data_IF_541345022515
#
_entry.id   IF_541345022515
#
_cell.length_a   1.000
_cell.length_b   1.000
_cell.length_c   1.000
_cell.angle_alpha   90.00
_cell.angle_beta   90.00
_cell.angle_gamma   90.00
#
_symmetry.space_group_name_H-M   'P 1'
#
loop_
_entity.id
_entity.type
_entity.pdbx_description
1 polymer ?
#
# COMPACT_ATOMS: atom_id res chain seq x y z
N UNK A 1 15.77 -63.35 -7.94
CA UNK A 1 15.78 -62.18 -8.08
C UNK A 1 15.14 -61.36 -6.90
N UNK A 2 16.44 -60.73 -5.92
CA UNK A 2 17.59 -60.28 -5.62
C UNK A 2 18.04 -58.74 -6.85
N UNK A 3 17.89 -58.00 -5.69
CA UNK A 3 18.38 -56.28 -6.25
C UNK A 3 17.14 -55.49 -7.32
N UNK A 4 16.75 -54.38 -6.59
CA UNK A 4 17.77 -53.44 -6.27
C UNK A 4 16.40 -52.13 -5.54
N UNK A 5 16.97 -51.95 -3.54
CA UNK A 5 16.73 -51.40 -2.59
C UNK A 5 18.04 -51.11 -1.99
N UNK A 6 19.09 -50.49 -3.06
CA UNK A 6 20.13 -49.58 -2.83
C UNK A 6 21.07 -48.81 -3.74
N UNK A 7 20.35 -47.91 -3.61
CA UNK A 7 21.23 -46.60 -4.22
C UNK A 7 21.07 -45.18 -4.36
N UNK A 8 21.26 -44.34 -3.89
CA UNK A 8 20.85 -42.86 -3.38
C UNK A 8 21.13 -42.24 -2.34
N UNK A 9 21.10 -43.17 -1.48
CA UNK A 9 21.80 -42.58 0.03
C UNK A 9 23.27 -42.60 -0.16
N UNK A 10 23.70 -41.93 -0.89
CA UNK A 10 25.37 -42.03 -0.66
C UNK A 10 25.82 -40.72 -2.16
N UNK A 11 25.45 -39.71 -2.39
CA UNK A 11 26.02 -38.55 -3.15
C UNK A 11 25.81 -37.12 -2.82
N UNK A 12 26.49 -36.05 -2.98
CA UNK A 12 25.94 -34.70 -2.34
C UNK A 12 26.03 -34.58 -0.46
N UNK A 13 26.73 -35.23 -0.14
CA UNK A 13 27.92 -34.15 1.06
C UNK A 13 29.11 -34.17 0.23
N UNK A 14 28.55 -32.54 -0.25
CA UNK A 14 29.40 -31.86 -0.75
C UNK A 14 29.55 -30.55 -0.97
N UNK A 15 29.04 -29.66 0.00
CA UNK A 15 29.27 -27.99 -0.26
C UNK A 15 28.87 -27.54 1.59
N UNK A 16 29.62 -27.98 2.43
CA UNK A 16 29.94 -27.25 3.80
C UNK A 16 31.09 -27.46 4.60
N UNK A 17 31.94 -26.26 3.32
CA UNK A 17 33.21 -26.46 3.87
C UNK A 17 33.82 -24.89 3.56
N UNK A 18 33.47 -23.65 3.50
CA UNK A 18 33.63 -22.63 4.24
C UNK A 18 33.26 -22.32 5.48
N UNK A 19 33.77 -22.54 6.51
CA UNK A 19 34.07 -21.43 7.73
C UNK A 19 35.37 -21.43 8.43
N UNK A 20 36.07 -20.36 8.27
CA UNK A 20 36.95 -19.96 9.00
C UNK A 20 38.33 -19.32 7.97
N UNK A 21 37.86 -17.79 7.97
CA UNK A 21 39.23 -16.70 7.91
C UNK A 21 38.50 -15.38 8.14
N UNK A 22 37.62 -15.02 9.32
CA UNK A 22 37.81 -13.09 9.43
C UNK A 22 37.21 -12.98 10.56
N UNK A 23 37.34 -13.46 11.28
CA UNK A 23 36.79 -12.75 13.08
C UNK A 23 37.99 -12.76 13.91
N UNK A 24 38.88 -11.92 13.69
CA UNK A 24 39.86 -10.97 14.66
C UNK A 24 40.01 -9.66 14.71
N UNK A 25 39.42 -8.62 15.05
CA UNK A 25 39.44 -7.48 15.90
C UNK A 25 38.24 -7.08 15.49
N UNK A 26 37.19 -6.78 16.81
CA UNK A 26 37.49 -5.59 17.40
C UNK A 26 36.10 -5.86 18.43
N UNK A 27 36.62 -5.24 19.93
CA UNK A 27 35.38 -5.83 20.83
C UNK A 27 34.17 -4.39 21.03
N UNK A 28 33.05 -5.14 21.53
CA UNK A 28 32.19 -4.22 22.53
C UNK A 28 31.10 -5.33 21.65
N UNK A 29 29.77 -5.11 23.30
CA UNK A 29 28.63 -5.51 23.59
C UNK A 29 27.79 -6.42 23.75
N UNK A 30 28.45 -7.42 24.57
CA UNK A 30 27.29 -8.45 24.63
C UNK A 30 26.43 -7.85 25.56
N UNK A 31 25.59 -7.54 24.85
CA UNK A 31 23.77 -7.47 25.40
C UNK A 31 23.08 -7.00 24.65
N UNK A 32 22.66 -7.23 23.40
CA UNK A 32 22.32 -6.87 21.87
C UNK A 32 21.71 -8.29 21.28
N UNK A 33 21.63 -9.28 21.52
CA UNK A 33 21.35 -10.70 20.59
C UNK A 33 20.79 -11.73 20.99
N UNK A 34 19.82 -11.20 22.55
CA UNK A 34 18.85 -12.24 22.60
C UNK A 34 17.42 -11.89 22.22
N UNK A 35 17.02 -10.52 22.18
CA UNK A 35 15.65 -10.06 21.52
C UNK A 35 15.61 -10.25 20.66
N UNK A 36 16.37 -10.08 19.06
CA UNK A 36 16.78 -10.23 18.58
C UNK A 36 16.31 -11.65 17.49
N UNK A 37 17.27 -12.31 18.17
CA UNK A 37 17.25 -14.06 18.14
C UNK A 37 15.65 -14.30 18.72
N UNK A 38 15.51 -13.99 19.82
CA UNK A 38 14.08 -14.41 19.93
C UNK A 38 12.65 -13.91 19.08
N UNK A 39 12.96 -12.89 18.46
CA UNK A 39 12.23 -12.04 17.87
C UNK A 39 11.78 -12.69 15.86
N UNK A 40 13.23 -13.19 16.01
CA UNK A 40 13.15 -13.87 14.58
C UNK A 40 12.91 -15.46 14.60
N UNK A 41 12.98 -16.32 15.89
CA UNK A 41 12.38 -17.68 16.22
C UNK A 41 11.02 -17.37 16.27
N UNK A 42 10.62 -16.18 16.62
CA UNK A 42 8.65 -16.47 16.75
C UNK A 42 8.61 -15.90 15.52
N UNK A 43 9.03 -15.04 14.96
CA UNK A 43 8.36 -14.89 13.21
C UNK A 43 8.62 -16.46 12.54
N UNK A 44 9.65 -17.16 12.51
CA UNK A 44 9.91 -17.94 11.83
C UNK A 44 8.59 -19.27 12.39
N UNK A 45 8.41 -19.27 13.83
CA UNK A 45 7.49 -20.16 14.16
C UNK A 45 5.82 -19.88 13.51
N UNK A 46 6.05 -18.31 13.66
CA UNK A 46 4.60 -17.66 13.19
C UNK A 46 4.61 -17.73 11.16
N UNK A 47 5.45 -17.76 10.56
CA UNK A 47 5.32 -18.24 8.92
C UNK A 47 5.15 -19.78 8.77
N UNK A 48 5.82 -20.54 9.42
CA UNK A 48 6.01 -22.50 9.44
C UNK A 48 4.62 -22.10 9.95
N UNK A 49 3.72 -21.47 10.79
CA UNK A 49 2.15 -22.29 11.24
C UNK A 49 1.38 -21.63 10.21
N UNK A 50 1.72 -20.56 9.31
CA UNK A 50 0.75 -20.33 8.14
C UNK A 50 1.17 -21.34 6.76
N UNK A 51 2.00 -21.94 6.63
CA UNK A 51 2.27 -22.90 5.80
C UNK A 51 1.13 -24.19 5.42
N UNK A 52 1.25 -24.59 6.64
CA UNK A 52 0.98 -25.86 6.96
C UNK A 52 -0.58 -26.34 7.51
N UNK A 53 -1.81 -24.95 7.79
CA UNK A 53 -2.62 -25.25 7.82
C UNK A 53 -3.70 -25.07 6.66
N UNK A 54 -4.57 -26.02 6.92
CA UNK A 54 -6.03 -25.70 5.56
C UNK A 54 -6.44 -24.61 5.63
N UNK A 55 -6.10 -22.98 5.74
CA UNK A 55 -5.94 -22.07 6.19
C UNK A 55 -6.96 -21.48 4.81
N UNK A 56 -6.90 -21.82 3.85
CA UNK A 56 -7.39 -20.89 2.53
C UNK A 56 -9.23 -20.15 2.37
N UNK A 57 -9.70 -21.84 3.48
CA UNK A 57 -11.42 -21.98 3.34
C UNK A 57 -11.19 -21.20 4.75
N UNK A 58 -10.62 -20.93 5.94
CA UNK A 58 -11.12 -20.38 7.05
C UNK A 58 -10.02 -18.81 6.48
N UNK A 59 -9.30 -17.98 6.19
CA UNK A 59 -9.25 -16.92 5.66
C UNK A 59 -10.11 -16.83 4.73
N UNK A 60 -10.63 -17.21 4.01
CA UNK A 60 -11.89 -16.77 3.43
C UNK A 60 -12.90 -16.51 3.63
N UNK A 61 -13.01 -17.57 4.68
CA UNK A 61 -14.23 -17.11 5.15
C UNK A 61 -14.27 -16.41 6.43
N UNK A 62 -13.43 -16.05 7.20
CA UNK A 62 -13.13 -14.52 7.65
C UNK A 62 -13.17 -13.38 6.95
N UNK A 63 -12.76 -13.61 5.77
CA UNK A 63 -12.66 -12.60 4.96
C UNK A 63 -14.57 -12.24 4.20
N UNK A 64 -14.76 -13.68 4.10
CA UNK A 64 -16.50 -13.16 3.33
C UNK A 64 -17.32 -12.93 5.06
N UNK A 65 -16.99 -13.53 6.44
CA UNK A 65 -17.77 -12.82 7.34
C UNK A 65 -17.22 -11.55 7.40
N UNK A 66 -16.26 -10.81 7.35
CA UNK A 66 -16.01 -8.97 7.02
C UNK A 66 -16.68 -8.88 6.56
N UNK A 67 -17.23 -8.93 5.19
CA UNK A 67 -17.64 -8.56 3.91
C UNK A 67 -19.06 -8.59 4.59
N UNK A 68 -19.94 -9.81 5.08
CA UNK A 68 -20.75 -9.60 5.47
C UNK A 68 -21.40 -9.58 6.97
N UNK A 69 -21.03 -9.06 7.29
CA UNK A 69 -21.44 -8.44 8.64
C UNK A 69 -22.13 -7.15 9.11
N UNK A 70 -22.40 -6.74 7.43
CA UNK A 70 -23.44 -5.78 7.90
C UNK A 70 -24.85 -5.80 7.45
N UNK A 71 -25.79 -5.90 8.85
CA UNK A 71 -26.50 -5.87 8.86
C UNK A 71 -27.01 -5.51 10.00
N UNK A 72 -26.89 -3.75 10.57
CA UNK A 72 -27.49 -2.85 11.60
C UNK A 72 -26.54 -2.45 12.30
N UNK A 73 -26.44 -0.61 11.84
CA UNK A 73 -26.79 -0.01 12.97
C UNK A 73 -26.83 1.23 12.44
N UNK A 74 -27.21 2.17 11.63
CA UNK A 74 -27.32 3.55 11.70
C UNK A 74 -26.91 4.32 12.85
N UNK A 75 -25.66 4.51 13.06
CA UNK A 75 -25.79 5.64 14.62
C UNK A 75 -25.62 7.08 14.17
N UNK A 76 -26.80 7.40 13.20
CA UNK A 76 -26.96 8.74 13.31
C UNK A 76 -26.23 9.80 13.39
N UNK A 77 -25.64 10.43 12.53
CA UNK A 77 -24.48 10.96 12.63
C UNK A 77 -23.02 10.99 12.69
N UNK A 78 -22.34 10.93 11.56
CA UNK A 78 -20.72 11.63 11.35
C UNK A 78 -19.64 11.11 12.24
N UNK A 79 -19.74 10.36 13.23
CA UNK A 79 -18.36 9.33 13.60
C UNK A 79 -18.42 8.05 12.88
N UNK A 80 -17.44 8.06 12.40
CA UNK A 80 -16.73 6.54 11.87
C UNK A 80 -17.04 5.54 12.75
N UNK A 81 -17.80 4.02 12.41
CA UNK A 81 -17.49 3.46 12.77
C UNK A 81 -16.07 2.47 13.32
N UNK A 82 -15.70 2.54 14.37
CA UNK A 82 -14.57 2.27 15.06
C UNK A 82 -14.76 1.21 16.39
N UNK A 83 -14.78 -0.11 16.06
CA UNK A 83 -15.21 -1.33 17.56
C UNK A 83 -13.71 -1.27 18.09
N UNK A 84 -12.55 -1.21 17.57
CA UNK A 84 -11.24 -1.13 18.22
C UNK A 84 -10.27 -0.17 18.22
N UNK A 85 -10.98 0.66 18.49
CA UNK A 85 -10.34 2.40 18.92
C UNK A 85 -9.14 2.25 20.14
N UNK A 86 -9.68 1.21 20.95
CA UNK A 86 -8.12 1.07 21.87
C UNK A 86 -6.94 0.84 20.85
N UNK A 87 -7.25 -0.37 20.23
CA UNK A 87 -6.06 -1.20 19.45
C UNK A 87 -5.79 0.15 18.72
N UNK A 88 -6.32 0.80 18.04
CA UNK A 88 -6.22 1.72 16.92
C UNK A 88 -5.35 3.07 17.44
N UNK A 89 -5.78 3.71 18.41
CA UNK A 89 -4.89 4.23 19.28
C UNK A 89 -3.22 4.32 20.03
N UNK A 90 -3.48 2.46 20.16
CA UNK A 90 -2.31 2.38 20.48
C UNK A 90 -1.43 2.32 18.77
N UNK A 91 -1.36 1.46 18.31
CA UNK A 91 -1.20 1.69 16.98
C UNK A 91 -0.69 3.01 16.77
N UNK A 92 -1.86 4.05 16.83
CA UNK A 92 -1.69 4.98 15.92
C UNK A 92 -0.46 6.24 16.99
N UNK A 93 -0.26 5.61 18.42
CA UNK A 93 0.74 6.21 19.16
C UNK A 93 2.11 5.97 18.92
N UNK A 94 2.50 4.21 18.31
CA UNK A 94 3.44 4.17 17.61
C UNK A 94 3.75 4.94 16.50
N UNK A 95 2.39 5.10 15.45
CA UNK A 95 2.91 5.42 14.48
C UNK A 95 3.39 7.22 14.57
N UNK A 96 2.78 7.44 15.54
CA UNK A 96 3.04 9.23 15.64
C UNK A 96 4.69 9.18 16.36
N UNK A 97 4.88 8.31 17.16
CA UNK A 97 6.11 8.49 17.96
C UNK A 97 7.09 7.95 16.86
N UNK A 98 7.10 7.13 15.60
CA UNK A 98 7.87 7.07 14.31
C UNK A 98 7.66 8.36 13.80
N UNK A 99 6.25 8.95 13.37
CA UNK A 99 6.50 10.18 12.81
C UNK A 99 7.23 11.52 13.21
N UNK A 100 7.49 11.37 14.66
CA UNK A 100 7.71 12.67 14.94
C UNK A 100 9.63 12.39 15.35
N UNK A 101 10.00 10.80 15.34
CA UNK A 101 11.16 10.79 15.92
C UNK A 101 12.31 10.50 14.32
N UNK A 102 11.53 10.17 13.45
CA UNK A 102 12.07 9.67 12.19
C UNK A 102 11.29 10.63 10.64
N UNK A 103 10.32 10.41 10.50
CA UNK A 103 9.14 11.06 9.15
C UNK A 103 9.40 12.04 9.14
N UNK A 104 8.83 13.29 9.95
CA UNK A 104 8.57 14.33 9.88
C UNK A 104 9.93 15.14 10.00
N UNK A 105 11.09 14.94 10.62
CA UNK A 105 12.61 15.59 10.25
C UNK A 105 13.09 14.99 8.97
N UNK A 106 12.81 14.04 8.35
CA UNK A 106 13.57 13.54 7.41
C UNK A 106 12.53 14.22 6.32
N UNK A 107 11.16 14.25 6.30
CA UNK A 107 10.21 15.34 5.49
C UNK A 107 10.70 16.55 5.28
N UNK A 108 11.05 17.46 6.34
CA UNK A 108 11.34 18.79 6.55
C UNK A 108 12.54 19.00 5.99
N UNK A 109 13.84 17.81 6.31
CA UNK A 109 14.85 17.68 5.64
C UNK A 109 14.40 17.90 4.31
N UNK A 110 13.58 16.92 3.29
CA UNK A 110 13.36 17.05 2.13
C UNK A 110 13.02 18.12 1.33
N UNK A 111 11.83 18.86 2.01
CA UNK A 111 11.47 19.57 1.69
C UNK A 111 12.13 20.64 1.52
N UNK A 112 13.20 20.99 2.68
CA UNK A 112 13.72 22.05 2.70
C UNK A 112 14.64 22.36 1.87
N UNK A 113 15.60 21.03 1.69
CA UNK A 113 17.05 21.26 0.78
C UNK A 113 16.64 20.52 -0.43
N UNK A 114 16.02 19.75 -0.96
CA UNK A 114 15.83 19.40 -2.66
C UNK A 114 14.96 20.43 -3.09
N UNK A 115 15.45 21.05 -4.14
CA UNK A 115 14.72 22.23 -5.10
C UNK A 115 13.52 21.60 -5.61
N UNK A 116 12.40 22.38 -5.98
CA UNK A 116 11.25 21.81 -5.92
C UNK A 116 11.21 20.98 -7.98
N UNK A 117 11.80 21.30 -8.82
CA UNK A 117 12.19 20.55 -9.71
C UNK A 117 12.13 19.04 -9.09
N UNK A 118 13.46 18.79 -8.44
CA UNK A 118 13.54 17.71 -7.77
C UNK A 118 12.64 17.13 -7.43
N UNK A 119 11.93 17.52 -6.28
CA UNK A 119 10.72 17.08 -5.67
C UNK A 119 9.73 16.32 -6.71
N UNK A 120 9.58 17.16 -7.54
CA UNK A 120 8.50 16.96 -8.48
C UNK A 120 8.29 15.83 -9.24
N UNK A 121 9.94 15.27 -9.63
CA UNK A 121 10.70 14.56 -10.24
C UNK A 121 10.85 13.38 -9.54
N UNK A 122 11.04 13.03 -8.46
CA UNK A 122 10.70 11.82 -7.43
C UNK A 122 9.61 11.50 -7.07
N UNK A 123 8.23 12.74 -7.09
CA UNK A 123 7.01 12.30 -6.98
C UNK A 123 6.59 11.59 -8.48
N UNK A 124 6.97 12.01 -9.65
CA UNK A 124 6.29 11.46 -10.74
C UNK A 124 6.80 10.22 -10.66
N UNK A 125 8.54 9.99 -10.59
CA UNK A 125 8.63 8.49 -10.36
C UNK A 125 8.32 7.39 -9.77
N UNK A 126 7.62 8.00 -8.58
CA UNK A 126 7.15 7.12 -7.76
C UNK A 126 5.18 7.08 -7.94
N UNK A 127 4.89 8.30 -8.57
CA UNK A 127 3.26 7.79 -8.78
C UNK A 127 3.45 6.80 -10.41
N UNK A 128 4.85 7.17 -11.50
CA UNK A 128 4.68 6.34 -12.77
C UNK A 128 5.23 4.96 -11.99
N UNK A 129 5.46 4.41 -11.03
CA UNK A 129 5.86 2.97 -10.60
C UNK A 129 4.46 2.64 -10.01
N UNK A 130 3.60 3.49 -9.76
CA UNK A 130 1.97 2.84 -9.51
C UNK A 130 1.06 2.75 -10.33
N UNK A 131 1.22 3.62 -11.79
CA UNK A 131 0.74 3.37 -12.68
C UNK A 131 0.25 1.86 -13.33
N UNK A 132 0.81 1.10 -13.56
CA UNK A 132 0.63 -0.58 -13.84
C UNK A 132 -0.30 -0.80 -13.08
N UNK A 133 -0.68 -1.06 -11.35
CA UNK A 133 -1.32 -1.02 -10.28
C UNK A 133 -2.49 -0.86 -10.79
N UNK A 134 -2.39 0.79 -11.11
CA UNK A 134 -3.50 1.59 -11.30
C UNK A 134 -4.61 1.36 -12.65
N UNK A 135 -3.67 0.99 -13.65
CA UNK A 135 -4.25 0.28 -14.76
C UNK A 135 -5.12 -1.44 -14.60
N UNK A 136 -4.42 -2.17 -13.93
CA UNK A 136 -5.37 -3.24 -13.71
C UNK A 136 -6.63 -3.13 -12.77
N UNK A 137 -6.09 -2.58 -11.52
CA UNK A 137 -7.90 -2.22 -11.35
C UNK A 137 -8.76 -0.93 -11.97
N UNK A 138 -8.38 -0.59 -13.03
CA UNK A 138 -9.01 0.24 -14.07
C UNK A 138 -9.91 -0.76 -15.31
N UNK A 139 -8.91 -1.85 -15.64
CA UNK A 139 -9.51 -3.27 -16.16
C UNK A 139 -10.09 -3.60 -15.25
N UNK A 140 -10.06 -4.11 -14.18
CA UNK A 140 -11.45 -4.58 -13.32
C UNK A 140 -12.60 -4.05 -12.84
N UNK A 141 -12.18 -2.91 -12.86
CA UNK A 141 -13.09 -2.14 -12.64
C UNK A 141 -14.36 -2.04 -14.07
N UNK A 142 -13.71 -2.84 -15.07
CA UNK A 142 -14.65 -2.26 -16.27
C UNK A 142 -14.27 -0.93 -17.14
N UNK A 143 -13.43 -0.70 -16.78
CA UNK A 143 -12.97 1.11 -17.51
C UNK A 143 -11.50 1.00 -18.45
N UNK A 144 -11.82 0.17 -19.73
CA UNK A 144 -10.63 -0.10 -20.40
C UNK A 144 -10.28 0.94 -21.06
N UNK A 145 -11.03 1.57 -21.68
CA UNK A 145 -10.35 3.08 -21.97
C UNK A 145 -9.47 3.60 -21.24
N UNK A 146 -9.71 4.22 -19.67
CA UNK A 146 -8.78 4.40 -18.71
C UNK A 146 -7.97 3.94 -18.55
N UNK A 147 -7.85 2.14 -18.33
CA UNK A 147 -6.75 1.69 -18.12
C UNK A 147 -5.45 1.70 -19.32
N UNK A 148 -6.15 1.92 -20.84
CA UNK A 148 -5.70 2.45 -21.84
C UNK A 148 -4.69 3.24 -22.03
N UNK A 149 -5.40 4.16 -21.21
CA UNK A 149 -4.72 5.93 -21.12
C UNK A 149 -3.41 5.68 -19.89
N UNK A 150 -4.00 4.89 -18.77
CA UNK A 150 -2.90 4.44 -17.62
C UNK A 150 -1.74 3.94 -18.40
N UNK A 151 -1.66 2.83 -19.01
CA UNK A 151 -0.72 2.39 -19.52
C UNK A 151 0.12 3.34 -20.36
N UNK A 152 -0.92 4.08 -21.22
CA UNK A 152 0.06 5.23 -22.64
C UNK A 152 0.77 5.79 -21.57
N UNK A 153 0.16 6.61 -19.87
CA UNK A 153 1.18 7.65 -19.09
C UNK A 153 2.05 6.63 -19.01
N UNK A 154 2.24 5.19 -18.35
CA UNK A 154 3.13 4.68 -17.71
C UNK A 154 4.36 4.48 -18.78
N UNK A 155 3.86 3.79 -19.92
CA UNK A 155 5.08 3.78 -21.62
C UNK A 155 5.83 5.34 -21.44
N UNK A 156 5.02 6.39 -21.89
CA UNK A 156 5.31 7.64 -22.44
C UNK A 156 6.30 8.07 -21.33
N UNK A 157 5.41 8.51 -19.93
CA UNK A 157 6.79 8.74 -18.68
C UNK A 157 8.00 7.77 -18.44
N UNK A 158 7.70 6.29 -18.76
CA UNK A 158 8.99 5.71 -18.73
C UNK A 158 10.11 5.31 -19.74
N UNK A 159 9.91 6.48 -20.80
CA UNK A 159 10.04 6.06 -22.06
C UNK A 159 11.04 7.05 -22.13
N UNK A 160 9.89 8.35 -22.48
CA UNK A 160 10.28 9.74 -22.68
C UNK A 160 10.63 10.57 -21.52
N UNK A 161 9.64 10.53 -20.48
CA UNK A 161 9.68 11.16 -19.16
C UNK A 161 10.98 10.44 -18.47
N UNK A 162 12.20 9.94 -19.12
CA UNK A 162 13.22 9.35 -18.25
C UNK A 162 12.94 8.49 -16.99
N UNK A 163 12.40 7.28 -16.73
CA UNK A 163 12.04 6.40 -16.10
C UNK A 163 10.48 7.04 -15.56
N UNK A 164 10.24 7.96 -15.67
CA UNK A 164 9.42 8.62 -14.63
C UNK A 164 9.51 10.07 -14.07
N UNK A 165 10.47 10.51 -14.02
CA UNK A 165 10.99 11.43 -13.77
C UNK A 165 10.34 12.85 -14.28
N UNK A 166 9.64 13.09 -15.95
CA UNK A 166 9.01 14.05 -15.84
C UNK A 166 7.74 13.14 -16.50
N UNK A 167 6.67 13.86 -16.18
CA UNK A 167 5.41 13.77 -16.54
C UNK A 167 4.84 14.31 -18.24
N UNK A 168 5.54 13.73 -19.07
CA UNK A 168 5.49 14.33 -19.96
C UNK A 168 4.27 13.65 -21.26
N UNK A 169 3.28 12.78 -20.08
CA UNK A 169 1.66 12.02 -20.22
C UNK A 169 1.11 13.19 -20.41
N UNK A 170 1.41 14.08 -19.05
CA UNK A 170 0.25 14.99 -18.51
C UNK A 170 0.24 16.14 -19.58
N UNK A 171 1.75 16.13 -20.23
CA UNK A 171 1.65 17.42 -21.21
C UNK A 171 1.47 17.28 -22.69
N UNK A 172 1.12 16.07 -22.70
CA UNK A 172 0.50 15.82 -24.04
C UNK A 172 -0.74 15.07 -23.89
N UNK A 173 -1.68 16.06 -23.19
CA UNK A 173 -3.05 15.76 -22.57
C UNK A 173 -3.33 14.54 -22.01
N UNK A 174 -2.81 13.44 -21.27
CA UNK A 174 -3.57 12.36 -20.92
C UNK A 174 -4.01 12.62 -19.63
N UNK A 175 -4.80 12.24 -19.40
CA UNK A 175 -5.69 12.21 -18.13
C UNK A 175 -4.84 11.35 -16.98
N UNK A 176 -4.43 12.02 -15.82
CA UNK A 176 -4.44 11.44 -14.79
C UNK A 176 -4.89 10.57 -14.28
N UNK A 177 -5.09 9.31 -13.71
CA UNK A 177 -6.33 8.77 -12.86
C UNK A 177 -5.15 7.97 -11.64
N UNK A 178 -5.51 7.50 -10.64
CA UNK A 178 -5.08 6.39 -9.67
C UNK A 178 -6.22 5.62 -8.84
N UNK A 179 -6.02 4.74 -9.08
CA UNK A 179 -7.25 3.55 -8.54
C UNK A 179 -6.32 2.58 -7.96
N UNK A 180 -6.93 1.84 -7.09
CA UNK A 180 -6.14 0.81 -6.17
C UNK A 180 -7.32 -0.29 -6.38
N UNK A 181 -7.10 -1.43 -5.34
CA UNK A 181 -8.69 -2.26 -5.21
C UNK A 181 -8.90 -2.04 -4.09
N UNK A 182 -8.54 -1.37 -3.18
CA UNK A 182 -9.58 -0.68 -1.99
C UNK A 182 -10.73 0.46 -2.43
N UNK A 183 -10.51 0.69 -3.75
CA UNK A 183 -11.46 1.90 -4.46
C UNK A 183 -11.97 1.05 -5.85
N UNK A 184 -11.72 -0.31 -6.23
CA UNK A 184 -12.21 -1.00 -6.98
C UNK A 184 -13.21 -2.29 -6.21
N UNK A 185 -12.79 -2.73 -4.71
CA UNK A 185 -13.96 -3.47 -4.02
C UNK A 185 -14.85 -2.40 -3.29
N UNK A 186 -15.06 -1.00 -3.08
CA UNK A 186 -16.02 -0.11 -2.92
C UNK A 186 -17.01 0.34 -4.42
N UNK A 187 -15.88 0.64 -5.14
CA UNK A 187 -16.97 0.58 -6.64
C UNK A 187 -18.01 -0.70 -7.00
N UNK A 188 -17.50 -1.19 -6.89
CA UNK A 188 -18.43 -3.07 -6.92
C UNK A 188 -19.46 -3.43 -5.93
N UNK A 189 -19.34 -2.92 -4.92
CA UNK A 189 -19.81 -3.32 -3.07
C UNK A 189 -21.14 -2.27 -3.22
N UNK A 190 -21.07 -1.45 -4.20
CA UNK A 190 -22.15 -0.21 -3.98
C UNK A 190 -22.41 0.40 -3.08
N UNK A 191 -21.64 -0.09 -1.18
CA UNK A 191 -21.95 0.44 -0.71
C UNK A 191 -21.41 2.28 -0.58
N UNK A 192 -22.57 3.05 0.14
CA UNK A 192 -22.05 4.54 0.58
C UNK A 192 -20.72 4.61 1.47
N UNK A 193 -20.15 5.69 1.52
CA UNK A 193 -18.53 5.82 1.57
C UNK A 193 -18.10 5.60 3.01
N UNK A 194 -19.15 5.22 3.75
CA UNK A 194 -19.09 4.71 5.19
C UNK A 194 -18.86 3.70 5.40
N UNK A 195 -19.24 2.56 4.91
CA UNK A 195 -19.26 1.45 4.92
C UNK A 195 -18.16 0.25 4.08
N UNK A 196 -16.93 0.89 4.82
CA UNK A 196 -15.54 0.63 4.04
C UNK A 196 -15.27 -0.67 5.50
N UNK A 197 -15.93 -0.68 5.69
CA UNK A 197 -16.22 -1.97 7.24
C UNK A 197 -15.65 -1.19 8.02
N UNK A 198 -15.13 -1.23 8.79
CA UNK A 198 -14.56 -0.72 10.34
C UNK A 198 -13.08 -0.29 10.23
N UNK A 199 -13.22 1.11 10.94
CA UNK A 199 -11.64 1.93 11.10
C UNK A 199 -10.66 1.37 11.56
N UNK A 200 -9.76 1.49 11.11
CA UNK A 200 -8.14 0.75 11.18
C UNK A 200 -7.03 1.56 11.25
N UNK A 201 -6.15 1.37 12.06
CA UNK A 201 -4.66 2.21 11.93
C UNK A 201 -3.94 1.04 11.51
N UNK A 202 -2.99 1.25 10.46
CA UNK A 202 -2.20 0.42 10.51
C UNK A 202 -0.92 0.63 10.62
N UNK A 203 0.60 -0.05 10.34
CA UNK A 203 1.29 0.26 11.29
C UNK A 203 2.48 0.87 10.16
N UNK A 204 2.94 1.95 10.30
CA UNK A 204 3.67 2.69 9.57
C UNK A 204 2.74 3.42 8.51
N UNK A 205 1.80 2.79 7.50
CA UNK A 205 0.90 3.12 6.67
C UNK A 205 -0.10 3.96 7.19
N UNK A 206 -0.88 3.98 8.27
CA UNK A 206 -1.34 5.02 9.09
C UNK A 206 -3.14 4.76 8.93
N UNK A 207 -3.92 5.82 8.71
CA UNK A 207 -5.46 5.43 9.00
C UNK A 207 -5.65 4.29 7.45
N UNK A 208 -6.97 3.78 8.08
CA UNK A 208 -7.15 2.90 6.95
C UNK A 208 -8.58 2.46 7.61
N UNK A 209 -9.52 2.08 6.47
CA UNK A 209 -10.47 0.96 6.84
C UNK A 209 -10.51 -0.28 6.29
N UNK A 210 -11.03 -1.52 7.31
CA UNK A 210 -11.19 -2.59 6.82
C UNK A 210 -11.06 -3.16 4.89
N UNK A 211 -11.62 -2.88 4.04
CA UNK A 211 -11.72 -2.84 3.08
C UNK A 211 -10.92 -1.93 2.06
N UNK A 212 -10.45 -1.11 2.68
CA UNK A 212 -9.00 -0.15 1.84
C UNK A 212 -7.59 -1.39 2.67
N UNK A 213 -7.56 -1.80 3.59
CA UNK A 213 -6.45 -2.69 3.62
C UNK A 213 -6.53 -3.96 3.07
N UNK A 214 -7.22 -4.43 3.11
CA UNK A 214 -7.42 -5.75 2.03
C UNK A 214 -7.13 -5.17 0.48
N UNK A 215 -7.57 -4.05 0.20
CA UNK A 215 -7.49 -3.52 -1.25
C UNK A 215 -6.02 -3.29 -1.43
N UNK A 216 -5.03 -2.59 -0.21
CA UNK A 216 -3.29 -2.50 0.12
C UNK A 216 -2.59 -4.07 -0.15
N UNK A 217 -3.69 -5.01 0.41
CA UNK A 217 -2.61 -6.18 0.12
C UNK A 217 -2.95 -6.56 -0.79
N UNK A 218 -3.97 -6.52 -1.93
CA UNK A 218 -3.89 -7.16 -3.08
C UNK A 218 -3.05 -5.74 -4.00
N UNK A 219 -3.51 -4.91 -3.99
CA UNK A 219 -2.37 -4.04 -4.66
C UNK A 219 -0.86 -4.33 -4.17
N UNK A 220 -0.21 -4.26 -3.34
CA UNK A 220 1.10 -4.99 -2.88
C UNK A 220 1.63 -6.05 -3.64
N UNK A 221 0.36 -7.12 -4.05
CA UNK A 221 1.02 -8.84 -4.33
C UNK A 221 0.92 -8.81 -5.95
N UNK A 222 -0.02 -7.58 -6.61
CA UNK A 222 -0.12 -7.28 -7.83
C UNK A 222 0.90 -6.21 -8.42
N UNK A 223 1.42 -5.44 -7.76
CA UNK A 223 2.84 -4.44 -8.41
C UNK A 223 3.78 -5.45 -8.52
N UNK A 224 3.68 -4.79 -9.95
CA UNK A 224 4.91 -6.11 -10.88
C UNK A 224 6.50 -5.69 -10.68
N UNK A 225 6.50 -4.25 -9.92
CA UNK A 225 7.88 -3.95 -9.54
C UNK A 225 8.22 -4.71 -8.16
N UNK A 226 7.10 -4.96 -7.44
CA UNK A 226 7.74 -5.89 -6.15
C UNK A 226 7.47 -7.47 -6.70
N UNK A 227 6.77 -7.98 -7.17
CA UNK A 227 6.85 -9.10 -8.04
C UNK A 227 8.27 -9.37 -8.71
N UNK A 228 8.98 -8.61 -9.82
CA UNK A 228 10.16 -8.27 -10.69
C UNK A 228 11.25 -8.54 -9.45
N UNK A 229 11.09 -7.36 -8.54
CA UNK A 229 12.37 -7.22 -7.53
C UNK A 229 12.96 -8.44 -6.72
N UNK A 230 11.22 -9.05 -6.24
CA UNK A 230 11.42 -10.40 -5.09
C UNK A 230 11.98 -11.84 -5.93
N UNK A 231 12.03 -11.88 -7.19
CA UNK A 231 12.05 -12.60 -8.18
C UNK A 231 13.45 -12.85 -8.71
N UNK A 232 14.28 -11.43 -8.58
CA UNK A 232 15.44 -11.48 -8.99
C UNK A 232 16.38 -12.03 -7.70
N UNK A 233 15.68 -11.53 -6.45
CA UNK A 233 16.32 -11.82 -5.16
C UNK A 233 15.80 -11.29 -3.92
N UNK A 234 15.35 -12.02 -3.04
CA UNK A 234 14.77 -11.99 -1.78
C UNK A 234 15.16 -10.98 -0.84
N UNK A 235 16.27 -11.07 -0.63
CA UNK A 235 16.95 -9.69 0.21
C UNK A 235 17.38 -8.34 -0.78
N UNK A 236 17.09 -8.44 -2.46
CA UNK A 236 17.55 -7.18 -2.71
C UNK A 236 15.45 -6.83 -2.96
N UNK A 237 15.16 -7.50 -3.21
CA UNK A 237 13.46 -7.34 -3.14
C UNK A 237 13.03 -6.07 -1.71
N UNK A 238 13.33 -6.68 -0.80
CA UNK A 238 12.84 -6.48 0.57
C UNK A 238 13.53 -4.92 0.38
N UNK A 239 15.09 -4.45 0.18
CA UNK A 239 15.51 -3.62 -0.32
C UNK A 239 14.85 -2.71 -1.21
N UNK A 240 14.30 -2.88 -2.15
CA UNK A 240 13.77 -2.02 -3.11
C UNK A 240 12.23 -1.95 -2.82
N UNK A 241 11.57 -2.24 -2.36
CA UNK A 241 9.77 -2.55 -1.77
C UNK A 241 10.37 -1.11 -1.02
N UNK A 242 11.14 -1.67 0.53
CA UNK A 242 11.25 -1.04 1.23
C UNK A 242 11.87 0.61 1.06
N UNK A 243 12.61 0.85 0.01
CA UNK A 243 13.06 2.08 -0.12
C UNK A 243 11.82 2.95 -1.08
N UNK A 244 11.11 2.37 -1.96
CA UNK A 244 10.07 2.77 -2.47
C UNK A 244 9.19 3.35 -1.55
N UNK A 245 8.63 2.38 -0.84
CA UNK A 245 7.83 2.45 0.72
C UNK A 245 8.27 3.95 1.38
N UNK A 246 9.58 3.81 1.63
CA UNK A 246 10.01 4.92 2.79
C UNK A 246 10.14 6.09 1.80
N UNK A 247 10.48 5.98 0.23
CA UNK A 247 10.47 7.53 -0.73
C UNK A 247 9.32 7.85 -0.81
N UNK A 248 7.88 6.63 -1.00
CA UNK A 248 6.63 7.52 -0.54
C UNK A 248 6.42 7.91 0.43
N UNK A 249 6.33 7.73 1.77
CA UNK A 249 6.07 8.00 2.85
C UNK A 249 6.72 9.18 2.77
N UNK A 250 7.77 9.46 2.62
CA UNK A 250 8.83 10.81 2.85
C UNK A 250 7.98 11.67 1.76
N UNK A 251 7.73 11.58 0.68
CA UNK A 251 7.38 12.81 -0.06
C UNK A 251 6.14 12.82 0.14
N UNK A 252 4.99 11.79 0.66
CA UNK A 252 3.55 12.52 0.70
C UNK A 252 3.65 13.61 1.75
N UNK A 253 4.41 12.35 3.39
CA UNK A 253 4.86 13.42 4.72
C UNK A 253 5.05 14.78 4.53
N UNK A 254 6.00 15.29 3.15
CA UNK A 254 6.22 16.17 3.38
C UNK A 254 5.51 17.37 2.59
N UNK A 255 4.48 16.90 1.05
CA UNK A 255 3.69 17.62 1.10
C UNK A 255 2.36 17.97 1.98
N UNK A 256 2.14 16.96 2.87
CA UNK A 256 1.09 17.09 4.01
C UNK A 256 1.12 17.75 5.36
N UNK A 257 2.71 18.27 5.50
CA UNK A 257 3.61 18.54 6.52
C UNK A 257 2.83 19.78 7.04
N UNK A 258 2.20 20.78 7.10
CA UNK A 258 1.22 21.88 6.65
C UNK A 258 0.19 21.35 7.28
N UNK A 259 -0.19 20.51 6.55
CA UNK A 259 -2.02 20.44 6.75
C UNK A 259 -2.14 19.73 7.50
N UNK A 260 -1.50 18.32 8.27
CA UNK A 260 -1.32 17.63 9.21
C UNK A 260 -0.33 18.60 10.79
N UNK A 261 0.16 19.38 10.53
CA UNK A 261 0.97 19.84 11.92
C UNK A 261 -0.30 21.02 12.21
N UNK A 262 -1.16 21.49 11.18
CA UNK A 262 -2.29 22.31 11.78
C UNK A 262 -3.32 21.35 12.24
N UNK A 263 -3.94 20.64 11.66
CA UNK A 263 -4.77 19.61 12.62
C UNK A 263 -4.59 19.08 13.47
N UNK A 264 -3.00 18.72 13.66
CA UNK A 264 -2.78 18.57 15.15
C UNK A 264 -2.55 19.28 16.36
N UNK A 265 -2.01 20.43 15.95
CA UNK A 265 -1.97 21.97 16.67
C UNK A 265 -3.70 22.53 17.39
N UNK A 266 -4.50 22.39 16.31
CA UNK A 266 -6.06 22.89 15.82
C UNK A 266 -7.43 22.13 16.67
N UNK A 267 -6.80 20.65 17.28
CA UNK A 267 -7.30 19.45 17.55
C UNK A 267 -7.53 19.47 18.77
N UNK A 268 -8.57 19.13 19.48
CA UNK A 268 -8.68 18.35 20.77
C UNK A 268 -8.24 17.26 21.09
N UNK A 269 -8.52 16.39 19.93
CA UNK A 269 -8.47 14.96 19.73
C UNK A 269 -7.91 14.47 18.22
N UNK A 270 -6.54 14.68 18.00
CA UNK A 270 -5.54 14.53 16.86
C UNK A 270 -6.06 13.29 16.21
N UNK A 271 -6.37 11.93 17.08
CA UNK A 271 -6.70 10.71 16.34
C UNK A 271 -8.17 10.79 16.06
N UNK A 272 -9.21 11.45 16.90
CA UNK A 272 -10.99 11.55 15.93
C UNK A 272 -10.62 12.37 14.92
N UNK A 273 -9.97 13.60 15.03
CA UNK A 273 -10.02 14.82 14.13
C UNK A 273 -9.16 13.95 12.72
N UNK A 274 -8.08 12.97 12.82
CA UNK A 274 -7.47 12.31 11.89
C UNK A 274 -8.32 11.26 11.52
N UNK A 275 -9.05 10.50 11.76
CA UNK A 275 -9.82 9.37 11.45
C UNK A 275 -11.02 10.36 10.84
N UNK A 276 -12.07 10.89 11.27
CA UNK A 276 -12.85 11.97 10.76
C UNK A 276 -12.44 12.56 8.97
N UNK A 277 -11.50 13.09 9.15
CA UNK A 277 -11.07 13.70 7.98
C UNK A 277 -10.76 12.31 6.70
N UNK A 278 -9.98 11.12 7.39
CA UNK A 278 -9.52 10.02 6.55
C UNK A 278 -10.47 9.62 5.85
N UNK A 279 -11.89 9.60 6.57
CA UNK A 279 -13.26 8.58 6.12
C UNK A 279 -14.10 9.67 5.36
N UNK A 280 -14.10 10.78 5.68
CA UNK A 280 -15.03 12.02 4.67
C UNK A 280 -13.93 11.80 3.40
N UNK A 281 -12.38 12.28 3.21
CA UNK A 281 -12.02 12.38 1.76
C UNK A 281 -11.69 10.73 0.96
N UNK A 282 -11.91 9.84 1.81
CA UNK A 282 -12.28 8.07 1.02
C UNK A 282 -13.47 8.67 0.72
N UNK A 283 -14.60 9.31 1.97
CA UNK A 283 -16.30 8.58 0.96
C UNK A 283 -16.40 9.80 -0.06
N UNK A 284 -15.90 11.18 -0.31
CA UNK A 284 -15.78 11.81 -1.53
C UNK A 284 -15.13 11.29 -2.55
N UNK A 285 -14.07 10.41 -2.69
CA UNK A 285 -13.64 9.96 -3.87
C UNK A 285 -14.51 8.67 -4.06
N UNK A 286 -15.13 7.73 -3.44
CA UNK A 286 -15.74 7.16 -3.78
C UNK A 286 -16.87 7.73 -4.88
N UNK A 287 -17.42 8.79 -4.20
CA UNK A 287 -18.42 9.29 -4.53
C UNK A 287 -18.13 10.08 -6.16
N UNK A 288 -17.60 11.43 -5.94
CA UNK A 288 -16.97 11.76 -7.04
C UNK A 288 -17.16 10.25 -8.38
N UNK A 289 -16.21 9.12 -8.22
CA UNK A 289 -16.23 8.24 -9.33
C UNK A 289 -17.59 7.68 -9.50
N UNK A 290 -18.03 6.88 -8.47
CA UNK A 290 -19.19 6.62 -9.04
C UNK A 290 -20.12 7.86 -9.73
N UNK A 291 -20.34 9.33 -9.72
CA UNK A 291 -20.69 9.80 -10.26
C UNK A 291 -20.29 10.42 -11.60
N UNK A 292 -18.90 9.97 -12.17
CA UNK A 292 -17.98 10.40 -13.11
C UNK A 292 -18.46 8.65 -13.64
N UNK A 293 -18.47 7.56 -13.59
CA UNK A 293 -18.53 6.58 -14.29
C UNK A 293 -20.25 5.79 -14.14
N UNK A 294 -21.53 6.69 -13.09
CA UNK A 294 -22.59 6.22 -12.84
C UNK A 294 -23.51 6.18 -14.47
N UNK A 295 -24.84 5.85 -14.88
CA UNK A 295 -25.38 6.06 -15.83
C UNK A 295 -26.21 7.69 -16.07
N UNK A 296 -25.72 8.20 -15.36
CA UNK A 296 -26.11 9.82 -15.48
C UNK A 296 -24.75 10.16 -15.95
N UNK A 297 -23.83 10.31 -15.83
CA UNK A 297 -22.80 10.65 -16.46
C UNK A 297 -22.48 9.92 -17.97
N UNK A 298 -22.94 8.94 -18.15
CA UNK A 298 -23.04 8.25 -19.70
C UNK A 298 -24.36 8.93 -20.12
N UNK A 299 -25.60 9.24 -19.82
CA UNK A 299 -26.46 9.68 -20.36
C UNK A 299 -25.97 11.34 -21.02
N UNK A 300 -25.31 11.94 -19.76
CA UNK A 300 -24.69 13.36 -20.34
C UNK A 300 -23.61 13.60 -21.53
N UNK A 301 -22.69 12.30 -21.25
CA UNK A 301 -22.39 12.29 -22.19
C UNK A 301 -22.43 11.69 -23.52
N UNK A 302 -23.65 10.64 -23.66
CA UNK A 302 -24.51 10.67 -24.99
C UNK A 302 -25.13 12.01 -25.42
N UNK A 303 -25.76 12.76 -24.37
CA UNK A 303 -26.30 14.03 -24.75
C UNK A 303 -25.48 15.07 -25.69
N UNK A 304 -24.49 15.18 -24.86
CA UNK A 304 -23.54 16.14 -25.30
C UNK A 304 -22.90 15.69 -26.58
N UNK A 305 -22.63 14.19 -27.01
CA UNK A 305 -22.30 13.75 -28.04
C UNK A 305 -23.10 13.65 -29.13
N UNK A 306 -24.24 13.76 -28.79
CA UNK A 306 -25.56 13.62 -29.51
C UNK A 306 -26.09 15.60 -29.94
N UNK A 307 -25.03 16.32 -29.50
CA UNK A 307 -25.25 17.81 -29.71
C UNK A 307 -24.23 18.77 -30.92
N UNK A 308 -23.10 17.63 -30.75
CA UNK A 308 -22.09 17.57 -31.86
C UNK A 308 -22.22 17.22 -32.98
N UNK A 309 -23.47 16.37 -33.32
CA UNK A 309 -23.94 15.62 -34.59
C UNK A 309 -25.36 16.96 -35.64
#
# INVERSE_FOLDING_TARGET
MYASRKAGRASRRSAFKVQAACATLLPTTAKQSRFWESLASMIERFMNRIEGARLPALAVAAVAALLGGCAGRDTGANEPWDPIEGANRFVFSINRAVDIIAIRPIAVLYRDWMPPPAQRGLHNVLENLGEPVTAIAEVVQGTPGRAGTTLARFLVNSTIGIAGLFDVASAIGLPKTKEGFGNTIGYYAGVEPENGGFYIVLPMIGPSNARDGVGMAIDASIDPFSIVTFSISNTAGWIYAGARFGATVVDTRSRTLYALDDLERNSVDYYAALRSAYTQQRAEIIRQKRDRTGPRAELERRDKLALVR
#
